data_IF_560474168725
#
_entry.id   IF_560474168725
#
_cell.length_a   1.000
_cell.length_b   1.000
_cell.length_c   1.000
_cell.angle_alpha   90.00
_cell.angle_beta   90.00
_cell.angle_gamma   90.00
#
_symmetry.space_group_name_H-M   'P 1'
#
loop_
_entity.id
_entity.type
_entity.pdbx_description
1 polymer ?
#
# COMPACT_ATOMS: atom_id res chain seq x y z
N UNK A 1 20.36 -61.62 -0.53
CA UNK A 1 19.04 -61.34 -1.46
C UNK A 1 18.74 -60.27 -0.42
N UNK A 2 18.81 -58.89 -0.99
CA UNK A 2 18.35 -57.50 -0.04
C UNK A 2 17.04 -57.02 -0.85
N UNK A 3 16.02 -56.90 0.45
CA UNK A 3 14.73 -57.01 -0.30
C UNK A 3 14.22 -55.73 -0.98
N UNK A 4 13.61 -55.76 -2.35
CA UNK A 4 13.19 -54.50 -2.86
C UNK A 4 11.81 -54.10 -2.50
N UNK A 5 11.23 -54.41 -1.29
CA UNK A 5 9.93 -53.76 -0.72
C UNK A 5 10.72 -52.40 0.00
N UNK A 6 11.92 -52.45 0.51
CA UNK A 6 12.31 -51.57 1.77
C UNK A 6 12.60 -50.16 0.51
N UNK A 7 13.00 -50.16 -0.84
CA UNK A 7 13.19 -49.21 -2.04
C UNK A 7 11.99 -48.60 -2.04
N UNK A 8 10.76 -49.11 -2.33
CA UNK A 8 9.38 -48.28 -2.35
C UNK A 8 8.54 -47.62 -1.56
N UNK A 9 8.88 -47.88 -0.48
CA UNK A 9 8.58 -46.91 0.82
C UNK A 9 9.06 -45.93 0.75
N UNK A 10 10.13 -45.78 0.74
CA UNK A 10 11.29 -44.25 1.40
C UNK A 10 11.14 -43.64 -0.14
N UNK A 11 10.46 -44.05 -1.43
CA UNK A 11 10.37 -43.41 -2.55
C UNK A 11 8.62 -42.84 -2.84
N UNK A 12 7.76 -43.43 -2.10
CA UNK A 12 6.26 -42.83 -1.88
C UNK A 12 5.81 -41.66 -0.56
N UNK A 13 7.04 -41.68 0.39
CA UNK A 13 7.11 -40.79 1.37
C UNK A 13 7.49 -39.73 0.94
N UNK A 14 8.62 -39.75 -0.07
CA UNK A 14 9.60 -38.66 -0.44
C UNK A 14 8.44 -37.60 -1.30
N UNK A 15 7.74 -38.07 -1.92
CA UNK A 15 6.78 -38.00 -2.84
C UNK A 15 6.10 -37.04 -2.76
N UNK A 16 5.26 -37.59 -1.68
CA UNK A 16 4.15 -36.60 -0.47
C UNK A 16 4.71 -35.85 0.37
N UNK A 17 5.97 -35.43 0.60
CA UNK A 17 6.45 -34.36 0.93
C UNK A 17 6.79 -33.08 0.17
N UNK A 18 6.69 -33.29 -1.29
CA UNK A 18 7.17 -32.49 -1.96
C UNK A 18 5.43 -32.03 -2.44
N UNK A 19 4.54 -32.23 -2.68
CA UNK A 19 3.21 -31.51 -2.88
C UNK A 19 2.69 -31.04 -1.80
N UNK A 20 2.75 -30.66 -0.31
CA UNK A 20 2.59 -29.96 0.17
C UNK A 20 3.87 -28.53 0.47
N UNK A 21 4.77 -28.71 0.16
CA UNK A 21 5.26 -27.33 0.40
C UNK A 21 5.16 -26.00 -0.84
N UNK A 22 4.19 -26.20 -2.15
CA UNK A 22 3.65 -25.58 -3.09
C UNK A 22 2.92 -24.63 -3.19
N UNK A 23 2.04 -25.08 -2.17
CA UNK A 23 0.51 -24.14 -2.13
C UNK A 23 0.41 -23.03 -0.73
N UNK A 24 1.72 -23.06 -0.35
CA UNK A 24 1.85 -21.71 0.87
C UNK A 24 2.84 -20.46 0.64
N UNK A 25 3.15 -20.07 -0.81
CA UNK A 25 3.40 -19.12 -1.71
C UNK A 25 2.80 -18.28 -2.36
N UNK A 26 1.74 -18.71 -2.81
CA UNK A 26 1.11 -17.83 -4.03
C UNK A 26 -0.20 -17.26 -2.93
N UNK A 27 -0.45 -17.21 -2.30
CA UNK A 27 -2.02 -16.82 -1.86
C UNK A 27 -1.81 -15.50 -0.85
N UNK A 28 -0.55 -15.16 -0.41
CA UNK A 28 -0.46 -13.71 -0.22
C UNK A 28 -0.33 -12.66 -0.87
N UNK A 29 -0.47 -13.02 -2.29
CA UNK A 29 -0.01 -11.75 -3.24
C UNK A 29 -1.64 -11.70 -3.92
N UNK A 30 -2.30 -12.57 -3.80
CA UNK A 30 -3.77 -12.91 -4.33
C UNK A 30 -5.01 -12.36 -3.86
N UNK A 31 -5.12 -11.97 -2.82
CA UNK A 31 -6.30 -11.52 -1.89
C UNK A 31 -6.52 -9.73 -1.55
N UNK A 32 -5.39 -8.78 -2.21
CA UNK A 32 -5.33 -7.45 -2.22
C UNK A 32 -6.54 -6.80 -3.17
N UNK A 33 -7.48 -7.71 -4.23
CA UNK A 33 -7.98 -7.21 -5.29
C UNK A 33 -9.33 -7.26 -5.09
N UNK A 34 -9.33 -5.77 -4.53
CA UNK A 34 -11.14 -5.50 -4.05
C UNK A 34 -11.93 -3.91 -4.00
N UNK A 35 -10.59 -3.54 -3.79
CA UNK A 35 -10.86 -2.12 -3.43
C UNK A 35 -9.79 -0.98 -4.66
N UNK A 36 -9.56 -0.34 -5.12
CA UNK A 36 -8.78 0.83 -5.85
C UNK A 36 -7.95 1.29 -4.48
N UNK A 37 -6.61 0.84 -4.34
CA UNK A 37 -6.12 1.63 -3.38
C UNK A 37 -5.81 3.41 -3.46
N UNK A 38 -5.39 4.08 -2.45
CA UNK A 38 -4.66 5.42 -3.32
C UNK A 38 -2.93 5.16 -3.85
N UNK A 39 -2.82 3.62 -3.39
CA UNK A 39 -1.52 3.64 -4.24
C UNK A 39 -1.98 3.41 -5.77
N UNK A 40 -2.59 2.51 -6.38
CA UNK A 40 -3.12 2.57 -7.44
C UNK A 40 -3.87 3.46 -8.78
N UNK A 41 -4.71 4.47 -7.26
CA UNK A 41 -4.96 5.83 -8.21
C UNK A 41 -3.78 6.76 -8.31
N UNK A 42 -3.43 7.20 -7.51
CA UNK A 42 -2.21 7.78 -7.31
C UNK A 42 -1.06 7.14 -8.64
N UNK A 43 -0.69 6.20 -8.72
CA UNK A 43 0.04 5.50 -10.18
C UNK A 43 -0.36 5.66 -11.34
N UNK A 44 -2.10 5.35 -12.01
CA UNK A 44 -2.54 5.64 -12.24
C UNK A 44 -2.81 7.01 -13.26
N UNK A 45 -2.99 8.38 -11.82
CA UNK A 45 -2.88 9.71 -12.40
C UNK A 45 -1.59 10.26 -12.43
N UNK A 46 -0.54 9.51 -12.04
CA UNK A 46 0.78 10.20 -13.16
C UNK A 46 1.47 9.74 -14.18
N UNK A 47 0.65 8.23 -13.94
CA UNK A 47 1.26 7.54 -15.68
C UNK A 47 0.18 8.04 -16.40
N UNK A 48 -0.95 9.13 -16.20
CA UNK A 48 -1.81 9.43 -16.87
C UNK A 48 -1.66 11.44 -17.32
N UNK A 49 -0.61 11.91 -16.04
CA UNK A 49 -0.90 13.35 -16.24
C UNK A 49 0.59 13.71 -16.40
N UNK A 50 1.41 12.79 -16.09
CA UNK A 50 3.11 13.29 -16.00
C UNK A 50 4.14 12.58 -17.43
N UNK A 51 4.71 12.88 -18.36
CA UNK A 51 5.94 12.57 -18.88
C UNK A 51 6.80 12.47 -18.33
N UNK A 52 6.83 12.52 -16.68
CA UNK A 52 7.88 12.16 -15.83
C UNK A 52 8.34 11.17 -15.69
N UNK A 53 9.77 10.96 -15.34
CA UNK A 53 10.32 9.24 -15.15
C UNK A 53 10.34 9.27 -13.42
N UNK A 54 9.67 8.22 -13.23
CA UNK A 54 9.21 8.34 -11.65
C UNK A 54 10.85 7.31 -11.48
N UNK A 55 11.59 7.58 -10.69
CA UNK A 55 12.38 6.40 -9.55
C UNK A 55 11.24 5.72 -8.80
N UNK A 56 11.99 4.16 -8.81
CA UNK A 56 10.88 2.95 -8.17
C UNK A 56 9.88 3.42 -7.09
N UNK A 57 8.93 2.77 -6.84
CA UNK A 57 7.95 3.20 -5.66
C UNK A 57 8.40 2.42 -4.72
N UNK A 58 8.86 2.53 -3.47
CA UNK A 58 8.92 2.16 -2.14
C UNK A 58 7.96 1.80 -1.48
N UNK A 59 7.35 0.52 -1.71
CA UNK A 59 6.05 0.14 -0.80
C UNK A 59 6.50 -1.04 0.65
N UNK A 60 6.32 -0.88 1.58
CA UNK A 60 6.19 -1.30 2.64
C UNK A 60 4.74 -1.93 3.26
N UNK A 61 4.80 -3.00 3.91
CA UNK A 61 3.69 -3.35 4.30
C UNK A 61 3.81 -4.62 5.53
N UNK A 62 2.61 -3.61 6.49
CA UNK A 62 2.33 -3.82 7.75
C UNK A 62 1.40 -4.42 8.28
N UNK A 63 1.68 -5.91 7.67
CA UNK A 63 -0.08 -7.08 7.84
C UNK A 63 -0.48 -7.02 9.66
N UNK A 64 0.27 -6.98 10.45
CA UNK A 64 0.10 -7.28 11.34
C UNK A 64 -0.39 -5.69 12.27
N UNK A 65 -0.14 -4.79 11.57
CA UNK A 65 -0.23 -3.46 11.70
C UNK A 65 -1.51 -2.79 11.18
N UNK A 66 -2.11 -3.24 10.43
CA UNK A 66 -2.72 -3.17 9.42
C UNK A 66 -2.94 -1.95 8.54
N UNK A 67 -1.77 -1.91 7.75
CA UNK A 67 -1.72 -0.59 6.99
C UNK A 67 -0.80 -0.90 6.27
N UNK A 68 0.17 -0.16 4.99
CA UNK A 68 1.24 -0.08 4.04
C UNK A 68 1.11 1.52 3.94
N UNK A 69 2.54 1.60 4.02
CA UNK A 69 3.35 2.60 3.56
C UNK A 69 3.83 2.87 2.46
N UNK A 70 3.65 3.95 1.64
CA UNK A 70 4.26 4.39 0.42
C UNK A 70 4.94 5.81 -0.05
N UNK A 71 6.23 5.61 -0.65
CA UNK A 71 6.57 6.92 -0.66
C UNK A 71 6.82 6.95 -2.82
N UNK A 72 6.53 7.97 -3.12
CA UNK A 72 7.18 8.48 -4.19
C UNK A 72 7.87 9.82 -4.91
N UNK A 73 8.91 10.01 -5.22
CA UNK A 73 8.88 10.86 -5.57
C UNK A 73 9.04 11.67 -7.31
N UNK A 74 8.44 12.42 -7.06
CA UNK A 74 8.10 13.41 -8.50
C UNK A 74 9.17 14.60 -8.91
N UNK A 75 9.44 14.67 -10.34
CA UNK A 75 10.49 15.47 -10.95
C UNK A 75 8.94 16.32 -11.17
N UNK A 76 9.41 17.55 -10.55
CA UNK A 76 8.59 18.93 -11.58
C UNK A 76 8.80 19.84 -12.03
N UNK A 77 8.03 20.33 -12.94
CA UNK A 77 8.72 22.01 -13.37
C UNK A 77 8.55 23.06 -12.45
N UNK A 78 7.59 22.94 -11.77
CA UNK A 78 6.42 23.71 -11.16
C UNK A 78 6.33 23.19 -9.63
N UNK A 79 7.04 23.37 -8.76
CA UNK A 79 6.55 23.14 -7.48
C UNK A 79 4.91 23.34 -6.72
N UNK A 80 4.75 24.21 -7.18
CA UNK A 80 3.51 25.13 -6.20
C UNK A 80 2.36 24.44 -6.83
N UNK A 81 2.38 23.97 -8.75
CA UNK A 81 1.04 24.27 -9.09
C UNK A 81 1.32 22.54 -9.08
N UNK A 82 2.72 21.35 -8.79
CA UNK A 82 2.99 19.98 -8.48
C UNK A 82 1.58 20.02 -7.00
N UNK A 83 1.72 20.76 -5.66
CA UNK A 83 1.14 20.72 -5.07
C UNK A 83 -0.43 20.84 -4.69
N UNK A 84 -0.80 22.14 -5.68
CA UNK A 84 -2.05 22.26 -5.97
C UNK A 84 -2.92 20.95 -6.48
N UNK A 85 -2.51 20.28 -7.55
CA UNK A 85 -2.36 19.38 -8.68
C UNK A 85 -3.24 18.33 -7.57
N UNK A 86 -1.54 18.00 -6.36
CA UNK A 86 -1.69 16.87 -5.49
C UNK A 86 -2.72 16.72 -4.69
N UNK A 87 -3.19 18.08 -4.05
CA UNK A 87 -4.15 18.35 -3.26
C UNK A 87 -5.54 17.75 -3.76
N UNK A 88 -5.96 18.23 -5.13
CA UNK A 88 -7.15 18.30 -5.73
C UNK A 88 -7.53 16.90 -6.05
N UNK A 89 -6.27 15.95 -6.33
CA UNK A 89 -6.38 14.56 -6.73
C UNK A 89 -6.73 14.18 -5.70
N UNK A 90 -5.89 14.34 -4.24
CA UNK A 90 -6.04 13.50 -3.10
C UNK A 90 -7.85 13.45 -2.57
N UNK A 91 -8.22 14.34 -2.51
CA UNK A 91 -9.66 15.45 -2.53
C UNK A 91 -10.34 14.38 -2.58
N UNK A 92 -10.54 14.12 -3.97
CA UNK A 92 -11.04 13.19 -5.17
C UNK A 92 -11.13 11.86 -4.92
N UNK A 93 -10.09 11.50 -4.62
CA UNK A 93 -9.74 10.05 -3.85
C UNK A 93 -10.59 9.43 -2.72
N UNK A 94 -10.82 10.63 -1.64
CA UNK A 94 -11.12 10.81 -0.52
C UNK A 94 -12.21 10.73 -0.54
N UNK A 95 -13.15 11.34 -1.55
CA UNK A 95 -14.47 11.86 -1.37
C UNK A 95 -15.03 10.22 -1.73
N UNK A 96 -14.42 9.43 -2.89
CA UNK A 96 -14.95 8.33 -4.12
C UNK A 96 -14.67 7.50 -3.08
N UNK A 97 -13.52 7.07 -2.04
CA UNK A 97 -13.96 6.46 -0.76
C UNK A 97 -14.65 6.94 0.27
N UNK A 98 -15.90 7.47 0.17
CA UNK A 98 -16.76 7.74 1.01
C UNK A 98 -16.37 8.67 2.56
N UNK A 99 -15.02 9.52 2.19
CA UNK A 99 -14.40 10.12 2.79
C UNK A 99 -14.31 11.55 2.84
N UNK A 100 -13.55 12.05 3.77
CA UNK A 100 -13.78 13.75 3.72
C UNK A 100 -12.30 14.20 4.31
N UNK A 101 -11.18 14.91 3.56
CA UNK A 101 -10.06 15.37 3.95
C UNK A 101 -9.78 16.30 4.74
N UNK A 102 -8.97 16.11 5.93
CA UNK A 102 -8.21 17.29 7.01
C UNK A 102 -7.47 16.99 7.46
N UNK A 103 -6.31 17.59 7.77
CA UNK A 103 -4.95 18.01 8.30
C UNK A 103 -4.70 16.81 8.00
N UNK A 104 -4.50 16.32 6.34
CA UNK A 104 -3.92 15.38 5.63
C UNK A 104 -4.73 13.91 6.29
N UNK A 105 -5.41 13.57 6.67
CA UNK A 105 -6.25 12.26 6.82
C UNK A 105 -7.47 12.43 5.79
N UNK A 106 -7.68 12.03 5.26
CA UNK A 106 -8.85 11.13 4.56
C UNK A 106 -9.74 9.77 5.68
N UNK A 107 -10.75 10.36 6.54
CA UNK A 107 -11.74 9.99 7.41
C UNK A 107 -13.24 9.81 6.87
N UNK A 108 -13.52 8.35 6.78
CA UNK A 108 -14.43 7.63 6.42
C UNK A 108 -16.15 8.69 7.18
N UNK A 109 -16.55 9.51 6.17
CA UNK A 109 -17.62 10.23 6.69
C UNK A 109 -18.84 9.64 7.97
N UNK A 110 -18.90 8.53 7.80
CA UNK A 110 -20.18 7.79 8.65
C UNK A 110 -19.70 7.13 9.87
N UNK A 111 -18.15 6.16 9.65
CA UNK A 111 -17.30 5.80 11.17
C UNK A 111 -16.53 6.74 11.40
N UNK A 112 -16.41 7.40 11.38
CA UNK A 112 -14.71 8.74 11.36
C UNK A 112 -13.43 7.76 11.72
N UNK A 113 -13.48 6.77 10.66
CA UNK A 113 -12.36 5.50 10.75
C UNK A 113 -11.53 6.21 9.68
N UNK A 114 -9.95 6.34 10.35
CA UNK A 114 -8.94 6.67 9.03
C UNK A 114 -8.85 5.80 7.90
N UNK A 115 -8.41 6.23 6.79
CA UNK A 115 -8.87 5.74 5.41
C UNK A 115 -7.51 5.44 4.83
N UNK A 116 -6.96 6.64 4.94
CA UNK A 116 -5.30 6.85 4.49
C UNK A 116 -5.09 8.40 5.06
N UNK A 117 -3.84 8.58 5.25
CA UNK A 117 -2.82 9.67 5.41
C UNK A 117 -2.07 9.96 4.50
N UNK A 118 -2.17 11.20 3.90
CA UNK A 118 -1.09 11.27 2.82
C UNK A 118 -0.64 12.88 3.31
N UNK A 119 1.01 13.04 2.90
CA UNK A 119 1.89 14.27 3.04
C UNK A 119 2.44 14.50 1.22
N UNK A 120 2.44 15.81 1.29
CA UNK A 120 3.05 16.49 0.00
C UNK A 120 4.19 17.24 0.21
N UNK A 121 5.89 16.87 0.12
CA UNK A 121 6.71 17.90 0.59
C UNK A 121 7.96 17.71 -0.32
N UNK A 122 8.47 18.97 0.04
CA UNK A 122 10.06 19.18 -1.11
C UNK A 122 10.68 18.17 -0.63
N UNK A 123 11.57 17.33 -1.90
CA UNK A 123 12.50 16.44 -1.80
C UNK A 123 13.96 16.68 -2.52
N UNK A 124 14.78 16.84 -1.37
CA UNK A 124 16.11 17.65 -2.11
C UNK A 124 17.12 16.42 -2.81
N UNK A 125 16.40 16.41 -3.77
CA UNK A 125 17.13 15.95 -4.96
C UNK A 125 17.14 16.02 -6.29
N UNK A 126 18.43 15.98 -6.94
CA UNK A 126 18.46 16.26 -8.03
C UNK A 126 17.66 16.17 -9.31
N UNK A 127 16.75 15.98 -9.61
CA UNK A 127 15.80 15.97 -11.06
C UNK A 127 16.88 16.69 -12.39
N UNK A 128 17.40 16.16 -13.25
CA UNK A 128 18.29 16.53 -14.32
C UNK A 128 17.73 18.17 -14.36
N UNK A 129 17.05 18.64 -14.52
CA UNK A 129 16.34 20.05 -14.86
C UNK A 129 15.41 21.00 -13.83
N UNK A 130 14.64 19.86 -12.95
CA UNK A 130 14.32 19.91 -12.33
C UNK A 130 13.65 19.73 -10.37
N UNK A 131 12.98 20.12 -9.80
CA UNK A 131 12.95 20.14 -8.51
C UNK A 131 12.15 18.83 -7.90
N UNK A 132 12.44 18.02 -7.45
CA UNK A 132 11.92 17.10 -6.49
C UNK A 132 10.77 17.31 -5.45
N UNK A 133 9.48 16.77 -5.76
CA UNK A 133 8.49 16.66 -4.54
C UNK A 133 8.38 15.02 -4.31
N UNK A 134 8.25 14.40 -2.89
CA UNK A 134 8.17 13.72 -2.09
C UNK A 134 6.27 13.64 -1.57
N UNK A 135 5.53 12.48 -1.98
CA UNK A 135 4.61 12.09 -1.68
C UNK A 135 4.20 10.64 -0.55
N UNK A 136 4.10 11.19 0.18
CA UNK A 136 3.89 10.16 1.17
C UNK A 136 2.70 9.47 1.65
N UNK A 137 2.06 8.20 1.59
CA UNK A 137 0.87 7.77 1.80
C UNK A 137 0.79 6.80 2.79
N UNK A 138 0.27 6.98 3.75
CA UNK A 138 0.02 5.72 4.77
C UNK A 138 -1.50 5.27 4.40
N UNK A 139 -1.70 3.89 4.08
CA UNK A 139 -3.27 3.31 3.84
C UNK A 139 -3.69 2.17 4.77
N UNK A 140 -4.88 1.88 5.16
CA UNK A 140 -5.29 0.48 6.12
C UNK A 140 -5.33 -0.32 5.09
N UNK A 141 -5.24 -1.11 5.05
CA UNK A 141 -4.69 -2.64 4.24
C UNK A 141 -6.78 -2.77 3.97
N UNK A 142 -7.05 -3.25 2.50
CA UNK A 142 -8.22 -3.37 2.41
C UNK A 142 -8.55 -4.91 2.81
N UNK A 143 -8.06 -5.35 3.97
CA UNK A 143 -8.82 -7.09 4.49
C UNK A 143 -8.71 -6.98 5.70
N UNK A 144 -8.64 -5.66 5.91
CA UNK A 144 -8.80 -5.52 7.57
C UNK A 144 -10.00 -5.59 8.43
N UNK A 145 -10.98 -5.33 7.98
CA UNK A 145 -12.25 -6.03 8.18
C UNK A 145 -12.36 -7.28 8.76
N UNK A 146 -11.44 -8.10 8.13
CA UNK A 146 -11.85 -9.74 8.28
C UNK A 146 -11.27 -9.61 10.05
N UNK A 147 -10.32 -9.08 10.92
CA UNK A 147 -9.82 -9.09 11.67
C UNK A 147 -9.47 -7.81 12.90
N UNK A 148 -10.48 -8.05 13.96
CA UNK A 148 -10.75 -6.96 14.57
C UNK A 148 -9.38 -6.47 15.55
N UNK A 149 -8.87 -7.17 15.63
CA UNK A 149 -7.97 -6.81 16.71
C UNK A 149 -6.83 -6.59 16.03
N UNK A 150 -6.22 -6.50 14.41
CA UNK A 150 -5.69 -5.69 13.41
C UNK A 150 -6.37 -4.43 13.22
N UNK A 151 -7.46 -4.02 13.10
CA UNK A 151 -8.25 -3.30 12.94
C UNK A 151 -7.95 -2.13 14.10
N UNK A 152 -7.78 -2.56 15.42
CA UNK A 152 -7.76 -1.88 16.56
C UNK A 152 -5.98 -1.76 16.65
N UNK A 153 -5.62 -2.39 16.05
CA UNK A 153 -4.23 -1.69 15.97
C UNK A 153 -4.09 -0.63 14.98
N UNK A 154 -4.52 -0.91 13.99
CA UNK A 154 -4.50 0.46 12.53
C UNK A 154 -5.00 1.66 13.72
N UNK A 155 -5.99 1.50 14.33
CA UNK A 155 -6.36 2.88 14.58
C UNK A 155 -5.44 3.51 15.69
N UNK A 156 -4.42 2.91 16.28
CA UNK A 156 -3.54 2.91 17.43
C UNK A 156 -2.58 3.40 16.85
N UNK A 157 -1.82 3.49 15.63
CA UNK A 157 -1.00 3.44 15.13
C UNK A 157 -1.69 4.57 14.21
N UNK A 158 -2.62 5.54 13.92
CA UNK A 158 -3.36 6.24 13.26
C UNK A 158 -3.26 7.16 14.26
N UNK A 159 -3.69 7.35 15.40
CA UNK A 159 -3.66 8.22 16.09
C UNK A 159 -1.76 8.71 16.88
N UNK A 160 -0.90 7.63 16.91
CA UNK A 160 -0.03 8.00 17.04
C UNK A 160 0.90 8.64 15.81
N UNK A 161 -0.15 8.72 14.56
CA UNK A 161 0.65 9.43 13.85
C UNK A 161 -0.48 10.99 13.52
N UNK A 162 -0.99 11.29 14.71
CA UNK A 162 -1.80 12.57 14.87
C UNK A 162 -3.32 12.70 14.32
N UNK A 163 -3.70 11.59 14.08
CA UNK A 163 -5.35 11.17 13.88
C UNK A 163 -5.94 11.26 15.26
N UNK A 164 -6.93 12.32 15.11
CA UNK A 164 -7.17 13.15 16.77
C UNK A 164 -9.00 12.62 15.95
N UNK A 165 -9.96 11.68 16.84
CA UNK A 165 -11.16 11.64 16.87
C UNK A 165 -11.81 12.95 17.18
#
# INVERSE_FOLDING_TARGET
MRNLTWKRIVNIGLLFMAFFSMCTQVSYAKQITSTSTVISATQAYINHQTKMQQPQQNIVYHPTLGYMEYQQIWCNDNRQQSRVNYQRFITDICIKRGGDITNHWCTASKTQQPIFYTVVSDYDANCATNQATIVQITEVLPTLNNNSNIAKTWLKVAQSLGFNE
#
